data_IF_753183379733
#
_entry.id   IF_753183379733
#
_cell.length_a   1.000
_cell.length_b   1.000
_cell.length_c   1.000
_cell.angle_alpha   90.00
_cell.angle_beta   90.00
_cell.angle_gamma   90.00
#
_symmetry.space_group_name_H-M   'P 1'
#
loop_
_entity.id
_entity.type
_entity.pdbx_description
1 polymer ?
#
# COMPACT_ATOMS: atom_id res chain seq x y z
N UNK A 1 -14.61 15.57 8.70
CA UNK A 1 -14.98 15.11 10.21
C UNK A 1 -14.63 13.41 9.95
N UNK A 2 -13.45 13.38 10.60
CA UNK A 2 -12.90 11.95 11.56
C UNK A 2 -14.06 11.76 12.22
N UNK A 3 -15.53 11.55 12.32
CA UNK A 3 -15.83 10.93 13.42
C UNK A 3 -15.15 9.66 13.54
N UNK A 4 -13.86 9.67 14.43
CA UNK A 4 -14.10 8.48 15.21
C UNK A 4 -15.81 8.86 15.76
N UNK A 5 -16.36 7.98 15.16
CA UNK A 5 -18.09 7.80 15.64
C UNK A 5 -17.33 6.98 17.01
N UNK A 6 -17.25 7.74 18.07
CA UNK A 6 -16.25 7.11 19.64
C UNK A 6 -17.23 5.75 19.65
N UNK A 7 -18.22 5.44 18.49
CA UNK A 7 -19.09 4.25 19.33
C UNK A 7 -18.96 3.35 17.69
N UNK A 8 -18.01 3.49 17.06
CA UNK A 8 -17.94 2.40 15.96
C UNK A 8 -16.75 1.23 16.58
N UNK A 9 -17.23 0.44 16.89
CA UNK A 9 -16.24 -0.73 17.12
C UNK A 9 -15.94 -1.88 15.80
N UNK A 10 -14.91 -1.98 16.05
CA UNK A 10 -14.19 -3.23 15.23
C UNK A 10 -13.63 -3.92 15.27
N UNK A 11 -14.64 -5.76 15.71
CA UNK A 11 -13.78 -6.65 15.88
C UNK A 11 -13.31 -7.84 14.91
N UNK A 12 -12.33 -8.17 15.35
CA UNK A 12 -11.77 -9.61 14.33
C UNK A 12 -11.88 -10.58 14.78
N UNK A 13 -12.19 -11.80 14.07
CA UNK A 13 -12.20 -13.25 14.39
C UNK A 13 -12.00 -13.69 13.31
N UNK A 14 -10.67 -14.76 13.70
CA UNK A 14 -10.07 -15.47 13.63
C UNK A 14 -11.24 -16.90 12.41
N UNK A 15 -10.43 -17.24 11.70
CA UNK A 15 -11.48 -18.99 10.98
C UNK A 15 -12.65 -18.55 11.15
N UNK A 16 -13.03 -17.22 10.07
CA UNK A 16 -14.83 -17.25 9.65
C UNK A 16 -14.69 -17.62 8.56
N UNK A 17 -15.62 -18.64 7.98
CA UNK A 17 -15.80 -18.95 7.32
C UNK A 17 -16.96 -18.32 6.02
N UNK A 18 -17.36 -17.41 6.51
CA UNK A 18 -18.65 -16.86 5.51
C UNK A 18 -18.39 -16.31 4.49
N UNK A 19 -17.53 -16.39 3.98
CA UNK A 19 -16.96 -15.98 2.82
C UNK A 19 -17.63 -16.87 1.82
N UNK A 20 -17.41 -17.96 2.23
CA UNK A 20 -18.14 -19.75 1.03
C UNK A 20 -19.84 -19.09 0.66
N UNK A 21 -20.29 -17.97 1.66
CA UNK A 21 -21.70 -17.98 1.32
C UNK A 21 -22.57 -17.10 0.29
N UNK A 22 -21.13 -16.17 -0.48
CA UNK A 22 -21.40 -15.25 -0.95
C UNK A 22 -20.89 -15.66 -2.13
N UNK A 23 -22.07 -15.36 -3.29
CA UNK A 23 -22.00 -15.97 -4.88
C UNK A 23 -20.59 -15.04 -5.59
N UNK A 24 -20.85 -13.78 -5.49
CA UNK A 24 -19.79 -12.95 -5.79
C UNK A 24 -18.66 -12.58 -5.17
N UNK A 25 -17.66 -12.60 -5.13
CA UNK A 25 -16.60 -11.83 -4.37
C UNK A 25 -15.52 -11.21 -4.69
N UNK A 26 -14.98 -10.66 -4.50
CA UNK A 26 -13.70 -9.57 -4.95
C UNK A 26 -12.84 -10.41 -5.00
N UNK A 27 -11.82 -10.43 -5.71
CA UNK A 27 -10.36 -11.00 -5.84
C UNK A 27 -9.59 -10.04 -6.34
N UNK A 28 -8.32 -9.90 -5.66
CA UNK A 28 -6.95 -9.20 -5.91
C UNK A 28 -5.74 -10.02 -5.92
N UNK A 29 -5.21 -10.31 -7.18
CA UNK A 29 -4.42 -11.01 -7.43
C UNK A 29 -2.84 -10.44 -7.67
N UNK A 30 -1.83 -10.20 -6.79
CA UNK A 30 -0.42 -9.96 -6.87
C UNK A 30 0.87 -10.73 -6.47
N UNK A 31 1.20 -10.98 -7.07
CA UNK A 31 2.29 -12.32 -7.81
C UNK A 31 2.01 -13.45 -7.01
N UNK A 32 2.19 -14.40 -6.40
CA UNK A 32 1.75 -15.42 -6.01
C UNK A 32 0.54 -15.41 -5.09
N UNK A 33 0.27 -14.61 -4.67
CA UNK A 33 -0.80 -14.42 -3.24
C UNK A 33 -2.23 -14.24 -4.22
N UNK A 34 -3.36 -14.43 -3.55
CA UNK A 34 -4.49 -14.06 -4.36
C UNK A 34 -5.32 -13.55 -2.76
N UNK A 35 -5.73 -12.71 -2.52
CA UNK A 35 -6.94 -12.19 -1.59
C UNK A 35 -8.49 -11.88 -2.28
N UNK A 36 -9.12 -12.74 -1.49
CA UNK A 36 -10.74 -12.57 -1.56
C UNK A 36 -11.07 -12.22 -0.48
N UNK A 37 -12.49 -11.09 -0.83
CA UNK A 37 -12.93 -10.37 0.31
C UNK A 37 -14.81 -9.90 -0.29
N UNK A 38 -15.65 -10.27 0.49
CA UNK A 38 -16.78 -10.15 0.85
C UNK A 38 -17.13 -9.41 2.02
N UNK A 39 -18.63 -8.75 1.86
CA UNK A 39 -19.18 -8.43 2.93
C UNK A 39 -20.48 -8.11 2.70
N UNK A 40 -21.19 -8.38 4.04
CA UNK A 40 -22.51 -8.32 3.75
C UNK A 40 -23.52 -6.78 3.07
N UNK A 41 -22.81 -5.67 3.28
CA UNK A 41 -23.24 -4.50 3.30
C UNK A 41 -22.20 -4.17 1.84
N UNK A 42 -22.83 -4.44 0.59
CA UNK A 42 -21.62 -4.06 -0.42
C UNK A 42 -22.26 -2.11 -1.01
N UNK A 43 -23.43 -2.05 -0.41
CA UNK A 43 -23.85 -0.42 -0.57
C UNK A 43 -22.37 0.65 0.06
N UNK A 44 -21.93 0.57 0.63
CA UNK A 44 -20.95 0.91 1.45
C UNK A 44 -19.74 0.67 0.87
N UNK A 45 -19.14 0.97 -0.36
CA UNK A 45 -17.68 1.49 -0.52
C UNK A 45 -17.59 2.60 -0.11
N UNK A 46 -17.04 2.52 0.86
CA UNK A 46 -15.91 3.60 1.30
C UNK A 46 -16.47 4.31 1.69
N UNK A 47 -16.78 5.30 3.18
CA UNK A 47 -16.54 6.63 3.71
C UNK A 47 -17.62 7.39 2.49
N UNK A 48 -18.67 7.04 1.51
CA UNK A 48 -19.47 8.40 0.88
C UNK A 48 -21.01 8.16 2.31
N UNK A 49 -20.92 9.59 3.39
CA UNK A 49 -21.59 9.56 3.91
C UNK A 49 -23.31 10.02 2.68
N UNK A 50 -23.81 9.18 3.12
CA UNK A 50 -24.95 8.88 2.06
C UNK A 50 -25.91 10.46 2.02
N UNK A 51 -25.69 11.40 2.95
CA UNK A 51 -25.80 12.66 2.82
C UNK A 51 -24.79 13.90 2.44
N UNK A 52 -23.42 13.03 2.52
CA UNK A 52 -22.60 14.43 1.97
C UNK A 52 -22.14 14.75 0.46
N UNK A 53 -21.97 15.62 0.12
CA UNK A 53 -21.65 16.40 -1.61
C UNK A 53 -20.46 16.85 -1.12
N UNK A 54 -19.65 16.68 -1.88
CA UNK A 54 -18.46 17.23 -2.11
C UNK A 54 -18.83 18.91 -2.95
N UNK A 55 -18.07 19.83 -1.82
CA UNK A 55 -18.40 21.30 -2.49
C UNK A 55 -17.12 22.04 -3.00
N UNK A 56 -16.38 21.47 -2.53
CA UNK A 56 -14.99 22.55 -2.84
C UNK A 56 -13.81 21.34 -2.20
N UNK A 57 -12.26 21.36 -2.17
CA UNK A 57 -11.53 21.06 -1.74
C UNK A 57 -11.40 21.13 -0.10
N UNK A 58 -11.84 20.08 0.72
CA UNK A 58 -11.96 19.75 2.47
C UNK A 58 -13.31 20.36 2.56
N UNK A 59 -14.35 20.45 1.88
CA UNK A 59 -15.81 21.18 1.93
C UNK A 59 -16.41 20.39 1.28
N UNK A 60 -17.96 19.95 2.16
CA UNK A 60 -18.87 19.28 1.88
C UNK A 60 -19.90 19.78 2.47
N UNK A 61 -21.04 19.49 1.56
CA UNK A 61 -22.50 20.04 2.67
C UNK A 61 -23.16 18.77 3.15
N UNK A 62 -23.69 18.27 3.58
CA UNK A 62 -24.73 17.59 4.24
C UNK A 62 -26.13 17.95 3.48
N UNK A 63 -26.29 16.84 2.45
CA UNK A 63 -27.53 17.32 1.71
C UNK A 63 -28.90 17.04 2.72
N UNK A 64 -29.23 16.60 3.27
CA UNK A 64 -29.55 16.79 4.22
C UNK A 64 -30.28 17.76 5.11
N UNK A 65 -29.63 18.51 5.92
CA UNK A 65 -29.48 19.73 6.90
C UNK A 65 -28.81 21.13 5.85
N UNK A 66 -28.42 20.68 4.88
CA UNK A 66 -27.64 22.13 4.41
C UNK A 66 -26.63 22.16 5.18
N UNK A 67 -25.84 21.48 5.80
CA UNK A 67 -24.76 22.04 6.79
C UNK A 67 -23.53 22.00 6.02
N UNK A 68 -22.68 22.66 5.94
CA UNK A 68 -21.46 22.94 5.74
C UNK A 68 -20.43 22.26 6.10
N UNK A 69 -19.63 21.13 6.12
CA UNK A 69 -19.08 20.24 7.14
C UNK A 69 -17.61 20.44 6.34
N UNK A 70 -16.39 21.21 6.99
CA UNK A 70 -15.38 21.25 6.86
C UNK A 70 -14.47 19.79 7.26
N UNK A 71 -13.65 19.26 5.51
CA UNK A 71 -12.92 18.08 6.31
C UNK A 71 -11.70 18.00 7.40
N UNK A 72 -11.67 17.29 8.14
CA UNK A 72 -10.95 17.25 8.76
C UNK A 72 -9.25 17.53 8.31
N UNK A 73 -8.62 18.20 8.72
CA UNK A 73 -6.89 18.64 8.18
C UNK A 73 -6.23 17.80 9.35
N UNK A 74 -5.17 17.25 8.67
CA UNK A 74 -4.06 16.32 9.56
C UNK A 74 -3.24 17.07 9.48
N UNK A 75 -2.15 17.08 10.46
CA UNK A 75 -0.74 18.14 10.55
C UNK A 75 0.36 17.33 9.93
N UNK A 76 0.07 15.51 10.32
CA UNK A 76 0.82 14.84 9.61
C UNK A 76 0.32 13.96 9.03
N UNK A 77 0.83 12.56 8.57
CA UNK A 77 0.10 11.56 7.75
C UNK A 77 -0.01 10.25 8.87
N UNK A 78 0.99 10.50 10.31
CA UNK A 78 0.77 9.40 11.16
C UNK A 78 -0.27 9.75 12.07
N UNK A 79 -1.39 10.79 11.98
CA UNK A 79 -2.56 11.01 12.54
C UNK A 79 -3.47 10.05 11.74
N UNK A 80 -3.68 9.68 10.35
CA UNK A 80 -4.64 9.05 9.66
C UNK A 80 -4.18 7.57 9.81
N UNK A 81 -4.18 6.98 10.60
CA UNK A 81 -3.50 5.38 10.74
C UNK A 81 -4.65 4.41 9.79
N UNK A 82 -5.55 4.95 9.00
CA UNK A 82 -6.39 3.90 8.06
C UNK A 82 -5.90 4.29 6.87
N UNK A 83 -5.79 5.59 6.59
CA UNK A 83 -4.65 5.74 5.23
C UNK A 83 -3.24 5.04 5.15
N UNK A 84 -2.94 5.44 6.65
CA UNK A 84 -1.56 4.74 6.32
C UNK A 84 -1.18 3.30 6.50
N UNK A 85 -2.04 2.43 7.06
CA UNK A 85 -2.48 0.96 6.55
C UNK A 85 -2.64 0.53 4.85
N UNK A 86 -3.72 1.18 4.73
CA UNK A 86 -4.28 0.92 3.24
C UNK A 86 -2.76 1.35 2.32
N UNK A 87 -1.84 2.52 2.33
CA UNK A 87 -0.50 3.01 1.81
C UNK A 87 0.18 2.03 2.05
N UNK A 88 0.55 1.23 3.20
CA UNK A 88 1.11 0.36 3.58
C UNK A 88 1.27 -1.16 2.65
N UNK A 89 -0.68 -1.81 2.60
CA UNK A 89 -0.95 -2.45 2.08
C UNK A 89 -0.85 -2.18 0.56
N UNK A 90 -0.98 -1.33 -0.24
CA UNK A 90 -0.47 -1.03 -1.54
C UNK A 90 0.29 -1.28 -1.60
N UNK A 91 1.34 -0.31 -0.52
CA UNK A 91 2.82 -0.99 -1.59
C UNK A 91 3.25 -2.35 -1.68
N UNK A 92 3.13 -3.48 -0.04
CA UNK A 92 2.91 -4.86 0.18
C UNK A 92 2.31 -5.50 -1.23
N UNK A 93 1.05 -4.92 -1.84
CA UNK A 93 0.96 -5.71 -2.82
C UNK A 93 1.76 -5.65 -4.03
N UNK A 94 2.08 -4.06 -4.37
CA UNK A 94 3.26 -3.52 -5.51
C UNK A 94 4.30 -4.04 -5.89
N UNK A 95 5.16 -4.34 -4.11
CA UNK A 95 6.42 -4.55 -4.68
C UNK A 95 6.03 -6.45 -4.71
N UNK A 96 4.93 -7.40 -3.79
CA UNK A 96 4.70 -8.86 -4.47
C UNK A 96 4.69 -8.62 -6.13
N UNK A 97 3.80 -7.87 -7.08
CA UNK A 97 3.54 -8.09 -7.98
C UNK A 97 4.59 -7.61 -8.70
N UNK A 98 5.76 -6.96 -8.51
CA UNK A 98 6.84 -6.45 -9.60
C UNK A 98 8.39 -7.47 -9.18
N UNK A 99 8.17 -7.77 -7.65
CA UNK A 99 9.65 -8.10 -6.89
C UNK A 99 9.21 -9.53 -6.84
N UNK A 100 8.46 -10.67 -7.45
CA UNK A 100 8.42 -11.76 -6.89
C UNK A 100 9.34 -12.78 -7.09
N UNK A 101 9.83 -13.67 -6.44
CA UNK A 101 10.96 -13.91 -6.25
C UNK A 101 12.48 -13.56 -6.03
N UNK A 102 11.84 -12.11 -5.66
CA UNK A 102 12.86 -11.36 -5.38
C UNK A 102 14.29 -10.80 -6.20
N UNK A 103 13.65 -10.64 -7.62
CA UNK A 103 14.44 -10.89 -8.94
C UNK A 103 14.55 -9.27 -8.84
N UNK A 104 15.48 -8.65 -9.24
CA UNK A 104 15.81 -7.02 -8.83
C UNK A 104 17.21 -6.79 -7.92
N UNK A 105 17.02 -5.56 -7.74
CA UNK A 105 17.99 -4.98 -6.63
C UNK A 105 17.47 -3.92 -5.84
N UNK A 106 18.28 -3.78 -4.48
CA UNK A 106 17.48 -2.82 -3.37
C UNK A 106 18.99 -2.38 -3.52
N UNK A 107 18.53 -0.70 -3.47
CA UNK A 107 19.23 0.17 -3.51
C UNK A 107 18.84 1.40 -2.42
N UNK A 108 19.79 1.98 -1.79
CA UNK A 108 19.39 3.07 -1.23
C UNK A 108 20.20 4.38 -1.51
N UNK A 109 19.91 5.54 -1.65
CA UNK A 109 20.68 6.79 -1.48
C UNK A 109 19.90 7.75 -0.23
N UNK A 110 21.88 7.86 -0.10
CA UNK A 110 21.92 9.00 1.02
C UNK A 110 22.72 9.95 0.59
N UNK A 111 21.93 11.08 1.23
CA UNK A 111 22.45 12.63 0.86
C UNK A 111 24.01 12.85 1.91
N UNK A 112 25.06 13.28 1.29
CA UNK A 112 26.46 13.43 2.43
C UNK A 112 25.82 14.52 3.36
N UNK A 113 25.12 15.36 3.61
CA UNK A 113 24.34 16.70 4.42
C UNK A 113 23.05 15.94 4.75
N UNK A 114 22.66 15.83 6.06
CA UNK A 114 21.32 15.45 6.32
C UNK A 114 20.69 16.42 5.33
N UNK A 115 19.55 15.79 4.67
CA UNK A 115 18.30 16.32 3.72
C UNK A 115 17.20 16.55 4.47
N UNK A 116 16.21 17.23 4.66
CA UNK A 116 14.98 17.22 5.47
C UNK A 116 13.73 18.06 4.44
N UNK A 117 14.26 18.43 3.43
CA UNK A 117 13.29 19.04 2.69
C UNK A 117 12.69 17.75 1.20
N UNK A 118 11.79 17.30 1.80
CA UNK A 118 11.11 16.19 0.71
C UNK A 118 10.73 17.34 -0.45
N UNK A 119 10.92 18.38 -0.92
CA UNK A 119 10.89 18.51 -2.66
C UNK A 119 11.99 18.79 -2.96
N UNK A 120 12.88 19.50 -2.46
CA UNK A 120 14.16 19.24 -3.03
C UNK A 120 14.58 17.74 -2.98
N UNK A 121 13.98 16.33 -2.14
CA UNK A 121 14.44 15.15 -2.58
C UNK A 121 13.78 14.70 -3.58
N UNK A 122 12.20 15.01 -4.07
CA UNK A 122 11.74 14.57 -5.14
C UNK A 122 12.57 15.62 -6.41
N UNK A 123 12.90 16.53 -6.15
CA UNK A 123 13.72 17.28 -7.26
C UNK A 123 14.79 16.52 -7.97
N UNK A 124 15.59 16.35 -6.95
CA UNK A 124 17.42 15.27 -6.60
C UNK A 124 16.34 13.94 -7.52
N UNK A 125 15.90 13.09 -6.90
CA UNK A 125 15.34 11.87 -7.36
C UNK A 125 14.64 12.07 -9.18
N UNK A 126 14.19 12.75 -9.57
CA UNK A 126 13.88 13.35 -10.55
C UNK A 126 15.08 13.00 -11.54
N UNK A 127 16.16 13.82 -10.79
CA UNK A 127 17.21 14.20 -12.02
C UNK A 127 17.88 12.68 -11.89
N UNK A 128 18.30 11.94 -10.70
CA UNK A 128 18.59 10.94 -10.89
C UNK A 128 17.86 9.94 -11.63
N UNK A 129 16.58 9.77 -11.36
CA UNK A 129 16.04 9.02 -12.69
C UNK A 129 15.85 9.17 -14.04
N UNK A 130 16.01 10.51 -14.46
CA UNK A 130 16.34 10.48 -15.50
C UNK A 130 17.70 10.50 -16.52
N UNK A 131 18.78 10.22 -15.82
CA UNK A 131 19.96 9.52 -15.83
C UNK A 131 19.92 7.62 -16.27
N UNK A 132 19.04 7.79 -14.77
CA UNK A 132 18.90 6.30 -15.27
C UNK A 132 18.46 5.94 -16.19
N UNK A 133 17.09 5.85 -16.51
CA UNK A 133 16.09 5.93 -17.58
C UNK A 133 16.79 6.17 -18.88
N UNK A 134 17.94 7.56 -19.24
CA UNK A 134 18.61 7.49 -20.25
C UNK A 134 19.79 6.22 -20.50
N UNK A 135 20.19 5.19 -19.47
CA UNK A 135 20.69 3.94 -19.64
C UNK A 135 20.20 2.75 -19.84
N UNK A 136 19.01 2.98 -19.25
CA UNK A 136 18.15 1.34 -18.57
C UNK A 136 16.67 2.10 -19.51
N UNK A 137 16.05 1.75 -20.47
CA UNK A 137 14.99 2.84 -20.62
C UNK A 137 13.30 1.65 -20.49
N UNK A 138 13.87 0.26 -20.33
CA UNK A 138 13.13 -0.49 -19.59
C UNK A 138 13.78 -1.02 -18.13
N UNK A 139 13.99 0.19 -17.31
CA UNK A 139 14.07 -0.02 -15.81
C UNK A 139 12.63 0.03 -15.13
N UNK A 140 12.26 -0.40 -14.63
CA UNK A 140 11.35 0.03 -13.48
C UNK A 140 11.98 0.36 -12.14
N UNK A 141 11.55 1.15 -11.06
CA UNK A 141 11.17 1.34 -9.56
C UNK A 141 10.19 1.62 -8.89
N UNK A 142 10.61 1.03 -7.51
CA UNK A 142 9.37 1.24 -6.47
C UNK A 142 10.52 2.20 -5.54
N UNK A 143 10.16 3.51 -5.46
CA UNK A 143 10.91 4.21 -4.23
C UNK A 143 10.13 4.52 -2.81
N UNK A 144 10.90 4.01 -2.20
CA UNK A 144 10.47 4.47 -0.47
C UNK A 144 10.97 5.40 0.18
N UNK A 145 10.21 6.34 0.58
CA UNK A 145 10.77 7.50 1.57
C UNK A 145 11.11 7.72 2.71
N UNK A 146 12.27 7.20 3.41
CA UNK A 146 12.16 6.66 4.80
C UNK A 146 12.64 7.87 5.61
N UNK A 147 12.38 8.97 6.73
CA UNK A 147 13.00 9.66 7.58
C UNK A 147 13.84 8.39 8.26
N UNK A 148 15.45 9.55 9.07
CA UNK A 148 16.04 8.43 10.18
C UNK A 148 15.38 9.25 11.21
N UNK A 149 16.02 8.92 12.51
CA UNK A 149 15.62 9.37 13.69
C UNK A 149 16.29 10.70 13.95
N UNK A 150 17.38 11.13 12.83
CA UNK A 150 17.79 12.80 12.98
C UNK A 150 17.46 13.47 12.53
N UNK A 151 15.64 12.87 11.37
CA UNK A 151 14.82 13.61 10.70
C UNK A 151 15.60 13.67 9.17
N UNK A 152 16.70 13.40 8.62
CA UNK A 152 17.26 13.24 7.67
C UNK A 152 16.35 11.47 7.01
N UNK A 153 16.52 12.17 5.46
CA UNK A 153 15.62 11.40 4.71
C UNK A 153 16.60 10.53 3.73
N UNK A 154 15.82 8.77 3.70
CA UNK A 154 17.09 7.72 2.79
C UNK A 154 16.01 7.57 1.60
N UNK A 155 16.31 7.19 0.30
CA UNK A 155 15.38 7.03 -0.50
C UNK A 155 16.10 5.54 -0.68
N UNK A 156 15.19 4.26 -0.37
CA UNK A 156 15.20 3.31 -0.26
C UNK A 156 14.23 2.78 -2.10
N UNK A 157 15.00 2.19 -3.23
CA UNK A 157 15.05 2.09 -4.07
C UNK A 157 14.52 0.48 -4.63
N UNK A 158 13.74 -0.37 -5.01
CA UNK A 158 13.60 -1.73 -5.47
C UNK A 158 13.59 -1.19 -7.18
N UNK A 159 14.51 -1.90 -7.89
CA UNK A 159 14.86 -1.71 -9.42
C UNK A 159 14.94 -3.20 -10.02
N UNK A 160 13.73 -3.22 -10.84
CA UNK A 160 14.62 -4.17 -12.19
C UNK A 160 13.96 -3.68 -13.55
N UNK A 161 14.70 -4.29 -14.42
CA UNK A 161 14.29 -4.56 -15.86
C UNK A 161 12.66 -4.75 -15.84
N UNK A 162 11.86 -4.17 -16.20
CA UNK A 162 10.36 -4.92 -16.55
C UNK A 162 10.13 -5.61 -17.80
N UNK A 163 11.31 -5.91 -18.69
CA UNK A 163 11.15 -6.92 -19.97
C UNK A 163 12.52 -8.07 -19.96
N UNK A 164 13.44 -7.46 -19.36
CA UNK A 164 14.36 -8.33 -19.25
C UNK A 164 14.87 -8.44 -17.86
N UNK A 165 14.56 -9.96 -17.38
CA UNK A 165 15.15 -10.27 -15.95
C UNK A 165 16.70 -10.19 -15.42
N UNK A 166 17.78 -10.21 -16.45
CA UNK A 166 19.05 -10.73 -16.90
C UNK A 166 19.93 -8.91 -16.88
N UNK A 167 19.33 -8.21 -15.69
CA UNK A 167 19.95 -7.44 -16.43
C UNK A 167 20.86 -7.35 -15.28
N UNK A 168 22.45 -6.46 -15.71
CA UNK A 168 23.29 -5.80 -14.52
C UNK A 168 23.32 -4.57 -14.40
N UNK A 169 23.33 -4.40 -12.99
CA UNK A 169 23.61 -2.62 -12.73
C UNK A 169 24.63 -2.79 -11.50
N UNK A 170 25.66 -2.02 -12.33
CA UNK A 170 26.76 -1.58 -11.21
C UNK A 170 26.26 -0.72 -9.80
N UNK A 171 27.55 -1.00 -9.29
CA UNK A 171 27.71 0.48 -8.31
C UNK A 171 27.86 1.85 -8.69
N UNK A 172 28.66 1.61 -9.43
CA UNK A 172 29.22 2.86 -10.61
C UNK A 172 28.46 3.66 -10.96
N UNK A 173 27.51 2.91 -11.73
CA UNK A 173 26.24 3.46 -12.48
C UNK A 173 25.19 4.20 -11.68
N UNK A 174 25.23 3.71 -10.42
CA UNK A 174 24.24 4.12 -9.42
C UNK A 174 24.69 5.55 -8.89
N UNK A 175 26.21 5.35 -8.84
CA UNK A 175 26.86 6.43 -7.99
C UNK A 175 27.39 7.72 -9.09
N UNK A 176 27.49 7.11 -10.00
CA UNK A 176 27.43 8.61 -11.21
C UNK A 176 26.30 9.27 -11.42
N UNK A 177 24.78 8.81 -11.24
CA UNK A 177 23.34 9.17 -10.99
C UNK A 177 23.44 9.80 -10.41
N UNK A 178 23.59 9.01 -9.09
CA UNK A 178 23.58 9.39 -7.81
C UNK A 178 24.44 10.81 -7.07
N UNK A 179 24.68 12.04 -7.86
CA UNK A 179 25.87 13.11 -7.25
C UNK A 179 25.28 14.07 -5.86
N UNK A 180 24.70 13.48 -4.57
CA UNK A 180 24.03 13.99 -3.92
C UNK A 180 24.71 13.38 -2.43
N UNK A 181 25.35 12.35 -2.41
CA UNK A 181 25.97 11.64 -1.21
C UNK A 181 26.34 10.41 -1.83
N UNK A 182 25.65 9.33 -0.79
CA UNK A 182 25.91 8.07 -1.09
C UNK A 182 25.33 6.77 -1.47
N UNK A 183 25.52 5.81 -2.01
CA UNK A 183 24.79 4.88 -2.58
C UNK A 183 24.79 3.25 -2.07
N UNK A 184 24.15 2.71 -1.74
CA UNK A 184 24.53 1.36 -1.42
C UNK A 184 23.38 0.40 -3.00
N UNK A 185 24.10 -0.46 -3.30
CA UNK A 185 23.49 -1.47 -4.58
C UNK A 185 23.78 -2.55 -3.79
N UNK A 186 22.72 -3.38 -3.95
CA UNK A 186 22.80 -5.09 -3.73
C UNK A 186 21.78 -5.67 -4.48
N UNK A 187 21.60 -7.18 -5.20
CA UNK A 187 20.96 -7.88 -5.55
C UNK A 187 19.57 -8.42 -4.32
N UNK A 188 18.51 -8.37 -4.44
CA UNK A 188 17.62 -8.56 -3.77
C UNK A 188 17.91 -9.86 -3.06
N UNK A 189 17.76 -9.92 -1.83
CA UNK A 189 17.89 -11.33 -0.82
C UNK A 189 16.49 -12.28 -1.43
N UNK A 190 17.10 -13.54 -1.35
CA UNK A 190 15.56 -14.52 -1.70
C UNK A 190 15.29 -14.93 -0.50
N UNK A 191 16.01 -14.53 0.94
CA UNK A 191 15.02 -15.38 2.34
C UNK A 191 14.47 -13.59 2.72
N UNK A 192 14.24 -12.86 2.20
CA UNK A 192 13.90 -11.59 2.75
C UNK A 192 12.35 -10.92 1.94
N UNK A 193 11.40 -11.06 2.47
CA UNK A 193 9.93 -10.49 2.08
C UNK A 193 10.28 -8.90 2.12
N UNK A 194 10.48 -8.11 1.27
CA UNK A 194 10.82 -6.71 1.28
C UNK A 194 9.39 -6.00 1.34
N UNK A 195 8.08 -6.71 0.92
CA UNK A 195 6.98 -6.22 0.68
C UNK A 195 6.56 -6.28 2.50
N UNK A 196 6.65 -7.24 3.34
CA UNK A 196 6.46 -7.06 4.71
C UNK A 196 7.51 -6.27 5.41
N UNK A 197 8.78 -6.53 4.89
CA UNK A 197 9.61 -5.42 5.62
C UNK A 197 9.33 -4.01 5.61
N UNK A 198 9.23 -3.36 4.20
CA UNK A 198 8.75 -2.02 4.33
C UNK A 198 7.40 -1.68 4.74
N UNK A 199 6.17 -2.47 4.46
CA UNK A 199 4.38 -2.56 5.23
C UNK A 199 4.96 -2.23 6.67
N UNK A 200 6.06 -2.94 7.45
CA UNK A 200 6.25 -2.75 8.93
C UNK A 200 6.72 -1.45 9.34
N UNK A 201 8.06 -1.09 8.43
CA UNK A 201 8.44 0.02 8.81
C UNK A 201 7.48 1.57 8.54
N UNK A 202 6.80 1.25 7.81
CA UNK A 202 5.55 2.04 7.14
C UNK A 202 4.67 2.17 8.83
N UNK A 203 4.35 0.90 9.35
CA UNK A 203 3.06 0.67 10.50
C UNK A 203 4.33 0.98 11.96
N UNK A 204 5.31 0.61 12.08
CA UNK A 204 5.65 0.12 13.66
C UNK A 204 6.36 1.44 13.90
N UNK A 205 6.76 2.49 13.83
CA UNK A 205 7.23 3.68 14.31
C UNK A 205 6.76 4.84 14.26
N UNK A 206 5.49 5.50 15.62
CA UNK A 206 4.90 6.15 15.43
C UNK A 206 5.36 7.79 15.67
N UNK A 207 6.65 7.64 15.85
CA UNK A 207 7.34 9.16 16.01
C UNK A 207 8.12 9.73 14.58
N UNK A 208 8.08 8.50 13.66
CA UNK A 208 9.02 8.69 12.50
C UNK A 208 7.55 9.07 11.32
N UNK A 209 6.91 8.58 11.70
CA UNK A 209 5.01 9.20 10.73
C UNK A 209 5.02 10.45 11.42
N UNK A 210 5.47 10.92 12.48
CA UNK A 210 5.15 12.61 12.56
C UNK A 210 5.87 13.66 11.56
N UNK A 211 7.06 12.82 10.96
CA UNK A 211 8.18 13.76 9.94
C UNK A 211 7.49 13.79 8.68
N UNK A 212 6.55 12.71 8.21
CA UNK A 212 5.64 13.02 6.62
C UNK A 212 4.48 13.70 7.43
N UNK A 213 4.56 15.09 6.41
CA UNK A 213 4.13 16.14 6.45
C UNK A 213 2.71 16.06 4.98
N UNK A 214 1.77 16.88 5.36
CA UNK A 214 0.69 16.26 4.27
C UNK A 214 1.00 16.48 3.10
N UNK A 215 0.73 15.80 2.08
CA UNK A 215 1.50 15.96 0.63
C UNK A 215 2.21 15.36 0.66
N UNK A 216 3.38 14.70 1.29
CA UNK A 216 4.36 13.55 1.47
C UNK A 216 4.20 12.41 0.97
N UNK A 217 4.32 11.62 0.54
CA UNK A 217 3.92 10.42 -0.30
C UNK A 217 5.01 9.16 0.20
N UNK A 218 5.05 8.29 1.17
CA UNK A 218 5.49 7.07 1.22
C UNK A 218 6.22 6.29 0.43
N UNK A 219 6.06 5.95 -0.50
CA UNK A 219 6.42 5.29 -1.65
C UNK A 219 6.14 6.30 -2.94
N UNK A 220 6.39 6.22 -4.20
CA UNK A 220 6.34 6.56 -5.44
C UNK A 220 7.13 4.98 -6.67
N UNK A 221 6.19 4.91 -7.75
CA UNK A 221 7.17 4.29 -8.68
C UNK A 221 7.06 4.62 -9.82
N UNK A 222 7.57 3.99 -10.99
CA UNK A 222 7.66 4.31 -12.42
C UNK A 222 6.29 3.88 -12.99
N UNK A 223 5.75 4.20 -14.36
CA UNK A 223 4.69 4.43 -14.76
C UNK A 223 5.09 2.68 -15.32
N UNK A 224 5.81 2.02 -15.83
CA UNK A 224 6.03 0.58 -16.33
C UNK A 224 5.95 -0.23 -15.28
N UNK A 225 5.53 -0.25 -13.78
CA UNK A 225 5.41 -0.83 -13.05
C UNK A 225 4.21 -1.68 -12.87
N UNK A 226 4.06 -2.93 -12.77
CA UNK A 226 2.81 -3.66 -12.91
C UNK A 226 1.52 -3.76 -11.76
N UNK A 227 0.51 -3.40 -11.81
CA UNK A 227 -0.49 -3.05 -10.55
C UNK A 227 -0.78 -4.41 -10.37
N UNK A 228 -1.19 -4.43 -9.01
CA UNK A 228 -2.12 -5.64 -8.58
C UNK A 228 -3.61 -5.45 -9.78
N UNK A 229 -4.09 -6.75 -9.90
CA UNK A 229 -4.98 -7.00 -10.71
C UNK A 229 -6.27 -7.32 -9.49
N UNK A 230 -7.18 -5.89 -9.86
CA UNK A 230 -9.05 -6.66 -9.32
C UNK A 230 -9.89 -6.83 -9.61
N UNK A 231 -10.49 -7.99 -9.68
CA UNK A 231 -11.88 -7.88 -10.10
C UNK A 231 -12.65 -8.58 -9.32
N UNK A 232 -14.06 -8.74 -10.01
CA UNK A 232 -15.19 -9.74 -9.18
C UNK A 232 -15.19 -10.98 -10.23
N UNK A 233 -15.50 -12.13 -9.19
CA UNK A 233 -15.67 -13.42 -9.67
C UNK A 233 -16.72 -14.12 -9.05
N UNK A 234 -17.43 -15.07 -9.74
CA UNK A 234 -18.31 -15.63 -8.78
C UNK A 234 -17.47 -17.03 -8.18
N UNK A 235 -18.15 -17.90 -7.62
CA UNK A 235 -17.55 -18.74 -6.86
C UNK A 235 -17.27 -20.25 -7.45
N UNK A 236 -17.58 -20.14 -8.86
CA UNK A 236 -17.22 -21.03 -9.76
C UNK A 236 -15.73 -20.92 -10.18
N UNK A 237 -15.74 -19.75 -10.82
CA UNK A 237 -14.75 -18.88 -11.35
C UNK A 237 -13.29 -18.52 -10.34
N UNK A 238 -13.89 -18.59 -9.11
CA UNK A 238 -12.57 -18.69 -7.98
C UNK A 238 -12.10 -20.03 -7.55
N UNK A 239 -13.09 -20.75 -7.42
CA UNK A 239 -12.87 -22.43 -7.06
C UNK A 239 -11.53 -22.45 -8.10
N UNK A 240 -12.70 -22.47 -9.80
CA UNK A 240 -11.16 -22.70 -10.92
C UNK A 240 -9.85 -22.06 -10.84
N UNK A 241 -9.86 -21.21 -10.32
CA UNK A 241 -8.74 -19.77 -10.37
C UNK A 241 -7.81 -20.91 -9.20
N UNK A 242 -8.58 -21.18 -8.01
CA UNK A 242 -7.67 -21.48 -6.80
C UNK A 242 -6.50 -22.73 -7.20
N UNK A 243 -7.93 -24.08 -7.89
CA UNK A 243 -7.32 -25.30 -8.32
C UNK A 243 -6.17 -25.15 -9.79
N UNK A 244 -6.37 -24.36 -10.25
CA UNK A 244 -5.51 -23.97 -11.64
C UNK A 244 -4.42 -23.60 -11.45
N UNK A 245 -4.66 -22.55 -10.50
CA UNK A 245 -3.38 -21.90 -9.62
C UNK A 245 -2.85 -22.31 -8.75
N UNK A 246 -2.95 -23.81 -8.09
CA UNK A 246 -2.63 -24.27 -6.82
C UNK A 246 -1.99 -23.15 -5.41
N UNK A 247 -3.31 -22.83 -5.32
CA UNK A 247 -3.38 -21.53 -4.54
C UNK A 247 -3.63 -22.66 -3.22
N UNK A 248 -2.58 -22.37 -2.35
CA UNK A 248 -3.18 -23.00 -0.81
C UNK A 248 -3.89 -21.54 0.34
N UNK A 249 -4.84 -22.04 1.06
CA UNK A 249 -5.16 -21.13 2.05
C UNK A 249 -3.95 -20.56 3.07
N UNK A 250 -3.76 -19.86 3.19
CA UNK A 250 -2.68 -18.87 4.31
C UNK A 250 -3.08 -18.65 5.34
N UNK A 251 -4.73 -17.69 5.47
CA UNK A 251 -5.23 -17.05 6.53
C UNK A 251 -6.51 -16.83 5.89
N UNK A 252 -7.42 -16.60 7.53
CA UNK A 252 -9.00 -16.29 6.81
C UNK A 252 -9.54 -15.58 8.18
N UNK A 253 -10.07 -14.93 8.01
CA UNK A 253 -10.48 -13.82 9.26
C UNK A 253 -11.84 -13.11 9.06
N UNK A 254 -12.70 -12.59 9.82
CA UNK A 254 -14.03 -11.24 9.51
C UNK A 254 -13.56 -10.29 10.05
N UNK A 255 -14.17 -9.19 9.66
CA UNK A 255 -14.27 -7.67 10.57
C UNK A 255 -15.87 -7.49 10.56
N UNK A 256 -15.88 -7.64 12.15
CA UNK A 256 -17.92 -6.88 12.41
C UNK A 256 -17.57 -5.67 12.47
N UNK A 257 -18.24 -4.79 11.98
CA UNK A 257 -18.71 -3.22 12.10
C UNK A 257 -19.56 -2.72 12.71
N UNK A 258 -19.48 -2.97 14.28
CA UNK A 258 -20.84 -2.24 15.20
C UNK A 258 -20.52 -0.96 15.33
N UNK A 259 -21.72 -0.76 15.36
CA UNK A 259 -22.11 1.12 16.19
C UNK A 259 -22.60 0.87 17.37
N UNK A 260 -22.52 1.63 18.48
CA UNK A 260 -22.81 1.46 19.36
C UNK A 260 -23.99 2.26 19.68
N UNK A 261 -25.36 2.38 19.91
CA UNK A 261 -26.32 3.26 20.30
C UNK A 261 -27.44 2.73 21.18
N UNK A 262 -28.25 3.89 21.67
CA UNK A 262 -28.79 3.81 23.10
C UNK A 262 -29.27 2.59 23.56
N UNK A 263 -29.85 1.77 22.43
CA UNK A 263 -30.41 0.17 22.25
C UNK A 263 -29.22 -1.19 22.39
N UNK A 264 -27.98 -0.53 22.43
CA UNK A 264 -27.00 -1.72 22.26
C UNK A 264 -26.23 -1.27 21.19
N UNK A 265 -25.70 -2.38 20.73
CA UNK A 265 -24.91 -2.13 19.95
C UNK A 265 -25.36 -3.10 18.54
N UNK A 266 -25.27 -2.39 17.42
CA UNK A 266 -25.70 -2.63 16.24
C UNK A 266 -24.88 -3.10 15.53
N UNK A 267 -24.86 -4.01 14.00
CA UNK A 267 -23.91 -4.37 12.89
C UNK A 267 -24.13 -3.55 11.98
N UNK A 268 -23.54 -3.17 11.58
CA UNK A 268 -22.52 -1.87 10.14
C UNK A 268 -22.31 -2.91 9.05
N UNK A 269 -21.59 -3.53 9.56
CA UNK A 269 -21.17 -4.99 8.31
C UNK A 269 -20.61 -5.86 8.53
N UNK A 270 -20.10 -6.59 8.12
CA UNK A 270 -19.46 -7.99 8.19
C UNK A 270 -18.77 -8.23 6.95
N UNK A 271 -17.37 -8.23 7.54
CA UNK A 271 -16.24 -7.82 5.90
C UNK A 271 -15.64 -9.45 6.42
N UNK A 272 -15.71 -10.42 5.23
CA UNK A 272 -14.72 -11.79 5.21
C UNK A 272 -13.92 -11.14 4.48
N UNK A 273 -12.66 -12.15 4.60
CA UNK A 273 -11.35 -12.18 3.87
C UNK A 273 -10.49 -13.54 3.76
N UNK A 274 -10.48 -14.13 2.80
CA UNK A 274 -9.34 -15.40 2.41
C UNK A 274 -7.99 -14.89 1.58
N UNK A 275 -6.91 -14.79 2.11
CA UNK A 275 -5.93 -14.83 1.54
C UNK A 275 -5.30 -16.44 1.42
N UNK A 276 -5.14 -16.21 -0.25
CA UNK A 276 -4.43 -17.82 -0.59
C UNK A 276 -2.89 -17.41 -0.88
N UNK A 277 -1.76 -18.96 -1.15
CA UNK A 277 -0.70 -18.31 -1.47
C UNK A 277 -0.33 -19.80 -2.44
N UNK A 278 0.07 -19.20 -3.56
CA UNK A 278 0.41 -20.59 -4.35
C UNK A 278 1.49 -21.55 -3.93
N UNK A 279 1.58 -22.76 -4.12
CA UNK A 279 2.77 -23.48 -3.31
C UNK A 279 3.49 -23.40 -4.30
N UNK A 280 4.57 -23.96 -3.92
CA UNK A 280 6.26 -23.76 -3.96
C UNK A 280 6.24 -25.29 -4.86
N UNK A 281 6.35 -25.31 -5.88
CA UNK A 281 6.16 -26.83 -6.80
C UNK A 281 7.70 -27.24 -6.76
#
# INVERSE_FOLDING_TARGET
>A
MNLKDENIIVRKEKKDNGLDDFYYVKATKYGDHLDLMACTNSGRKGSKKPNCKKVSKGMYVNTATNEYIKAKEYVNRGENISLLKKSADNLYKLIHTNFYKNIGYHCVLTYSEPQKDTDEIYRDFKIFWQKIRYRYPDMGYISILEPTQKGAWHIHLLLKDVKNNKMFLSYYTIRECWTKGYCYISKMRKNVDYGQYFRKKITADNELLELYKPGVRYFRHSRNIKKPVTFTANKYEITTLIDRGNYKLADQYSLTVNKLDFDGEITLNKIYYKKFIKSKV
#
